data_IF_962011104015
#
_entry.id   IF_962011104015
#
_cell.length_a   1.000
_cell.length_b   1.000
_cell.length_c   1.000
_cell.angle_alpha   90.00
_cell.angle_beta   90.00
_cell.angle_gamma   90.00
#
_symmetry.space_group_name_H-M   'P 1'
#
loop_
_entity.id
_entity.type
_entity.pdbx_description
1 polymer ?
#
# COMPACT_ATOMS: atom_id res chain seq x y z
N UNK A 1 13.15 -30.70 44.50
CA UNK A 1 13.72 -30.39 42.59
C UNK A 1 12.46 -29.63 41.77
N UNK A 2 10.92 -30.01 42.20
CA UNK A 2 9.97 -29.65 41.27
C UNK A 2 10.28 -27.80 41.37
N UNK A 3 10.66 -27.41 41.92
CA UNK A 3 10.70 -25.57 41.90
C UNK A 3 11.36 -25.14 40.87
N UNK A 4 12.52 -25.99 40.79
CA UNK A 4 13.58 -25.35 39.89
C UNK A 4 13.35 -25.79 38.45
N UNK A 5 12.46 -27.25 38.17
CA UNK A 5 11.90 -26.92 37.17
C UNK A 5 10.95 -26.25 36.40
N UNK A 6 9.83 -25.90 37.34
CA UNK A 6 8.80 -24.94 37.13
C UNK A 6 8.87 -23.46 36.75
N UNK A 7 10.25 -22.84 37.57
CA UNK A 7 10.82 -21.64 37.38
C UNK A 7 11.19 -21.39 35.56
N UNK A 8 12.36 -22.99 35.32
CA UNK A 8 12.45 -23.01 34.32
C UNK A 8 11.31 -22.85 32.79
N UNK A 9 10.85 -24.05 32.86
CA UNK A 9 9.43 -23.71 32.31
C UNK A 9 8.45 -22.58 32.03
N UNK A 10 8.52 -22.07 33.08
CA UNK A 10 7.70 -20.52 33.32
C UNK A 10 8.41 -19.51 32.23
N UNK A 11 9.71 -19.51 32.56
CA UNK A 11 10.75 -19.01 31.67
C UNK A 11 10.91 -18.82 30.13
N UNK A 12 11.03 -19.80 30.18
CA UNK A 12 10.74 -20.76 28.91
C UNK A 12 9.90 -20.38 27.71
N UNK A 13 8.53 -20.59 28.96
CA UNK A 13 7.02 -20.15 27.69
C UNK A 13 6.97 -18.58 27.77
N UNK A 14 7.69 -17.67 28.75
CA UNK A 14 7.34 -16.45 28.63
C UNK A 14 8.35 -15.77 27.46
N UNK A 15 9.74 -16.80 27.28
CA UNK A 15 10.39 -16.23 26.45
C UNK A 15 9.83 -16.08 25.03
N UNK A 16 9.14 -17.39 24.89
CA UNK A 16 8.25 -18.02 23.81
C UNK A 16 7.78 -17.19 23.43
N UNK A 17 6.61 -16.65 24.69
CA UNK A 17 5.61 -15.46 23.89
C UNK A 17 6.09 -14.06 23.80
N UNK A 18 7.46 -13.65 23.97
CA UNK A 18 7.78 -12.54 23.78
C UNK A 18 8.29 -12.46 22.70
N UNK A 19 9.15 -13.64 21.88
CA UNK A 19 9.24 -14.19 20.96
C UNK A 19 8.25 -14.15 19.83
N UNK A 20 7.41 -14.65 20.21
CA UNK A 20 5.81 -14.65 18.68
C UNK A 20 5.46 -13.33 18.88
N UNK A 21 5.47 -12.42 19.94
CA UNK A 21 5.35 -11.32 20.10
C UNK A 21 5.75 -10.49 18.91
N UNK A 22 7.06 -10.79 19.45
CA UNK A 22 8.21 -9.50 18.77
C UNK A 22 8.32 -9.82 17.50
N UNK A 23 7.47 -10.51 16.78
CA UNK A 23 7.54 -11.10 15.14
C UNK A 23 6.30 -10.65 14.99
N UNK A 24 5.48 -11.22 15.73
CA UNK A 24 3.56 -11.04 15.05
C UNK A 24 3.19 -9.61 14.93
N UNK A 25 4.17 -8.50 15.90
CA UNK A 25 3.63 -6.92 15.65
C UNK A 25 4.03 -6.60 14.44
N UNK A 26 3.16 -5.54 14.02
CA UNK A 26 3.94 -4.54 12.27
C UNK A 26 4.78 -3.90 12.96
N UNK A 27 5.70 -4.10 11.94
CA UNK A 27 6.70 -2.75 11.60
C UNK A 27 6.75 -1.84 10.96
N UNK A 28 6.87 -0.32 10.50
CA UNK A 28 6.61 0.64 10.24
C UNK A 28 7.43 0.28 9.21
N UNK A 29 7.03 -0.79 8.40
CA UNK A 29 7.79 -1.34 6.56
C UNK A 29 6.44 -1.25 6.08
N UNK A 30 6.46 -1.03 4.36
CA UNK A 30 5.51 -1.37 3.93
C UNK A 30 6.57 -1.61 2.26
N UNK A 31 5.23 -2.47 1.70
CA UNK A 31 5.73 -3.17 0.23
C UNK A 31 5.35 -2.60 -0.70
N UNK A 32 6.20 -2.31 -2.00
CA UNK A 32 5.54 -1.65 -2.69
C UNK A 32 6.10 -2.44 -3.74
N UNK A 33 4.88 -2.60 -4.94
CA UNK A 33 4.96 -3.80 -6.09
C UNK A 33 3.84 -3.06 -7.19
N UNK A 34 4.38 -4.29 -8.39
CA UNK A 34 3.31 -3.96 -9.52
C UNK A 34 1.84 -4.14 -9.45
N UNK A 35 0.94 -3.11 -9.14
CA UNK A 35 -0.41 -3.29 -9.24
C UNK A 35 -1.00 -3.95 -10.06
N UNK A 36 -2.03 -3.79 -10.51
CA UNK A 36 -3.55 -3.81 -11.54
C UNK A 36 -2.98 -3.30 -12.82
N UNK A 37 -3.58 -3.49 -13.99
CA UNK A 37 -3.83 -2.28 -15.16
C UNK A 37 -4.92 -2.13 -15.64
N UNK A 38 -5.36 -0.92 -15.53
CA UNK A 38 -6.57 -0.43 -15.96
C UNK A 38 -6.60 -0.41 -17.37
N UNK A 39 -7.54 -0.27 -18.53
CA UNK A 39 -7.91 0.16 -19.04
C UNK A 39 -8.80 1.24 -19.56
N UNK A 40 -8.23 2.34 -19.89
CA UNK A 40 -8.80 3.98 -19.24
C UNK A 40 -9.66 4.61 -20.46
N UNK A 41 -9.59 3.61 -21.23
CA UNK A 41 -10.85 3.65 -22.59
C UNK A 41 -12.02 2.82 -22.08
N UNK A 42 -12.15 2.14 -21.40
CA UNK A 42 -12.98 1.00 -21.13
C UNK A 42 -13.90 0.84 -19.63
N UNK A 43 -14.60 0.24 -19.45
CA UNK A 43 -15.37 0.51 -18.01
C UNK A 43 -14.84 -0.56 -16.67
N UNK A 44 -14.77 -0.05 -15.65
CA UNK A 44 -14.66 -0.91 -14.30
C UNK A 44 -15.75 -1.30 -13.73
N UNK A 45 -15.83 -2.39 -13.08
CA UNK A 45 -17.35 -2.57 -12.25
C UNK A 45 -18.64 -1.51 -13.14
N UNK A 46 -18.81 -1.49 -14.05
CA UNK A 46 -19.76 -1.14 -14.68
C UNK A 46 -19.76 0.83 -14.77
N UNK A 47 -18.46 1.22 -14.29
CA UNK A 47 -18.17 2.75 -14.31
C UNK A 47 -17.05 2.45 -15.15
N UNK A 48 -17.02 3.79 -16.12
CA UNK A 48 -16.06 4.08 -17.01
C UNK A 48 -14.62 4.83 -15.96
N UNK A 49 -13.54 4.73 -16.46
CA UNK A 49 -12.01 4.59 -15.37
C UNK A 49 -11.80 5.70 -15.89
N UNK A 50 -12.10 6.82 -17.30
CA UNK A 50 -12.16 8.10 -16.97
C UNK A 50 -13.29 8.85 -17.68
N UNK A 51 -14.27 9.68 -16.95
CA UNK A 51 -15.04 10.44 -17.81
C UNK A 51 -15.00 11.80 -17.81
N UNK A 52 -15.25 12.49 -19.17
CA UNK A 52 -14.91 13.37 -19.66
C UNK A 52 -16.25 14.20 -19.99
N UNK A 53 -16.21 15.31 -19.41
CA UNK A 53 -17.80 16.06 -20.07
C UNK A 53 -16.99 17.43 -20.45
N UNK A 54 -18.17 17.84 -21.41
CA UNK A 54 -17.94 19.17 -22.19
C UNK A 54 -17.20 19.00 -23.33
N UNK A 55 -16.60 18.06 -23.85
CA UNK A 55 -15.82 17.55 -25.47
C UNK A 55 -16.30 16.91 -25.81
N UNK A 56 -16.70 16.60 -27.54
CA UNK A 56 -16.94 15.19 -27.93
C UNK A 56 -15.64 14.36 -27.74
N UNK A 57 -16.38 13.13 -27.63
CA UNK A 57 -15.71 12.01 -27.56
C UNK A 57 -15.54 10.97 -28.85
N UNK A 58 -14.61 10.32 -29.24
CA UNK A 58 -14.43 10.02 -30.25
C UNK A 58 -13.98 8.29 -30.15
N UNK A 59 -14.85 7.17 -31.07
CA UNK A 59 -15.07 5.94 -30.58
C UNK A 59 -13.30 5.91 -31.40
N UNK A 60 -12.24 5.32 -30.11
CA UNK A 60 -11.01 4.25 -30.11
C UNK A 60 -11.06 2.64 -30.25
N UNK A 61 -9.95 2.64 -31.25
CA UNK A 61 -10.19 0.96 -30.53
C UNK A 61 -8.76 0.69 -30.53
N UNK A 62 -8.52 -0.41 -29.24
CA UNK A 62 -7.44 -0.64 -28.49
C UNK A 62 -7.56 -0.38 -26.96
N UNK A 63 -6.56 -0.68 -26.56
CA UNK A 63 -6.76 -0.23 -24.84
C UNK A 63 -5.42 0.91 -24.42
N UNK A 64 -6.41 1.83 -23.73
CA UNK A 64 -4.81 2.64 -22.95
C UNK A 64 -4.85 2.42 -21.84
N UNK A 65 -4.05 1.76 -21.02
CA UNK A 65 -3.42 1.02 -20.12
C UNK A 65 -2.37 1.69 -19.34
N UNK A 66 -3.65 2.31 -17.81
CA UNK A 66 -3.18 2.93 -17.05
C UNK A 66 -1.88 1.68 -16.17
N UNK A 67 -0.86 1.76 -15.48
CA UNK A 67 -0.20 1.01 -14.88
C UNK A 67 -0.33 1.41 -13.28
N UNK A 68 -1.11 0.72 -12.46
CA UNK A 68 -0.60 1.19 -11.18
C UNK A 68 0.40 0.60 -10.22
N UNK A 69 0.87 1.04 -9.40
CA UNK A 69 1.52 0.74 -7.87
C UNK A 69 1.00 0.01 -7.07
N UNK A 70 0.89 -1.35 -6.12
CA UNK A 70 0.36 -1.83 -5.16
C UNK A 70 0.66 -1.14 -4.01
N UNK A 71 0.61 -1.10 -2.91
CA UNK A 71 1.27 -0.49 -1.14
C UNK A 71 0.85 -1.56 -0.76
N UNK A 72 1.20 -2.96 0.28
CA UNK A 72 0.89 -3.71 1.09
C UNK A 72 1.56 -2.94 2.54
N UNK A 73 0.30 -2.47 3.37
CA UNK A 73 1.31 -2.39 4.66
C UNK A 73 0.86 -3.31 6.09
N UNK A 74 0.88 -2.74 7.10
CA UNK A 74 0.96 -3.51 8.25
C UNK A 74 1.50 -4.94 8.05
N UNK A 75 2.81 -4.37 7.41
CA UNK A 75 3.91 -6.04 7.52
C UNK A 75 4.31 -6.28 8.71
N UNK A 76 4.40 -7.76 9.24
CA UNK A 76 5.15 -8.39 10.24
C UNK A 76 6.89 -8.10 10.21
N UNK A 77 7.02 -8.31 11.16
CA UNK A 77 9.14 -8.34 10.21
C UNK A 77 8.95 -9.52 9.58
N UNK A 78 8.67 -10.92 9.64
CA UNK A 78 8.46 -12.13 8.81
C UNK A 78 8.01 -12.04 7.28
N UNK A 79 7.20 -10.97 7.62
CA UNK A 79 6.37 -10.29 6.23
C UNK A 79 8.00 -9.69 5.42
N UNK A 80 8.19 -8.63 5.97
CA UNK A 80 9.10 -7.65 5.27
C UNK A 80 10.09 -8.24 5.02
N UNK A 81 10.92 -8.94 5.49
CA UNK A 81 11.93 -9.80 5.16
C UNK A 81 11.45 -11.30 3.70
N UNK A 82 10.44 -11.05 3.80
CA UNK A 82 9.59 -12.28 2.75
C UNK A 82 9.59 -11.22 1.94
N UNK A 83 9.02 -10.08 2.01
CA UNK A 83 8.83 -9.04 0.37
C UNK A 83 10.42 -8.30 0.15
N UNK A 84 11.01 -8.64 1.06
CA UNK A 84 12.51 -7.81 0.61
C UNK A 84 13.46 -8.59 -0.18
N UNK A 85 13.20 -9.94 0.49
CA UNK A 85 13.72 -11.04 -0.27
C UNK A 85 12.91 -11.66 -2.05
N UNK A 86 11.55 -11.05 -2.63
CA UNK A 86 11.35 -11.07 -3.57
C UNK A 86 11.91 -9.85 -4.96
N UNK A 87 11.97 -10.13 -6.06
CA UNK A 87 13.32 -9.26 -6.47
C UNK A 87 11.45 -7.95 -7.36
N UNK A 88 10.39 -8.21 -7.05
CA UNK A 88 9.71 -7.02 -8.04
C UNK A 88 9.43 -6.64 -6.79
N UNK A 89 9.37 -6.62 -5.74
CA UNK A 89 9.31 -5.77 -4.38
C UNK A 89 9.84 -5.24 -4.03
N UNK A 90 9.48 -4.04 -3.86
CA UNK A 90 10.19 -2.84 -2.73
C UNK A 90 10.13 -2.72 -1.40
N UNK A 91 10.47 -3.02 -0.11
CA UNK A 91 10.49 -2.52 1.20
C UNK A 91 10.97 -1.18 1.62
N UNK A 92 10.22 -0.15 1.98
CA UNK A 92 10.60 1.09 2.44
C UNK A 92 10.01 1.44 3.76
N UNK A 93 10.44 2.53 4.38
CA UNK A 93 10.06 3.21 5.74
C UNK A 93 8.01 3.54 5.47
N UNK A 94 7.50 3.32 5.63
CA UNK A 94 5.73 3.83 5.70
C UNK A 94 5.53 4.92 5.71
N UNK A 95 6.48 6.09 6.60
CA UNK A 95 6.63 7.40 6.03
C UNK A 95 6.58 7.92 5.20
N UNK A 96 7.18 7.20 4.27
CA UNK A 96 7.72 7.76 2.89
C UNK A 96 6.83 8.21 2.03
N UNK A 97 5.50 7.02 2.68
CA UNK A 97 4.72 7.78 2.01
C UNK A 97 2.68 7.62 2.45
N UNK A 98 3.24 7.26 3.63
CA UNK A 98 2.07 8.05 4.61
C UNK A 98 2.72 8.73 5.38
N UNK A 99 2.62 9.79 5.82
CA UNK A 99 3.18 11.19 6.36
C UNK A 99 2.57 10.73 7.78
N UNK A 100 3.78 10.59 9.13
CA UNK A 100 3.23 10.44 9.97
C UNK A 100 2.28 11.93 11.08
N UNK A 101 1.33 11.31 11.49
CA UNK A 101 0.72 12.55 12.85
C UNK A 101 -0.76 12.82 11.57
N UNK A 102 -0.70 12.42 10.32
CA UNK A 102 -1.87 12.98 9.34
C UNK A 102 -3.29 11.62 9.30
N UNK A 103 -4.18 11.99 9.47
CA UNK A 103 -5.23 10.98 9.69
C UNK A 103 -5.57 10.65 8.08
N UNK A 104 -5.90 9.69 7.83
CA UNK A 104 -5.94 8.66 6.68
C UNK A 104 -7.16 9.86 6.17
N UNK A 105 -8.34 10.61 6.37
CA UNK A 105 -9.25 12.04 5.76
C UNK A 105 -8.36 12.85 5.45
N UNK A 106 -7.11 13.44 6.12
CA UNK A 106 -6.31 14.53 5.67
C UNK A 106 -5.66 14.26 4.54
N UNK A 107 -5.03 12.83 4.18
CA UNK A 107 -4.65 12.41 3.11
C UNK A 107 -5.09 12.35 1.83
N UNK A 108 -6.61 11.90 2.28
CA UNK A 108 -7.54 12.16 1.16
C UNK A 108 -8.27 13.19 0.57
N UNK A 109 -7.90 14.42 1.36
CA UNK A 109 -8.50 15.58 1.00
C UNK A 109 -7.07 16.30 0.38
N UNK A 110 -6.19 16.01 0.55
CA UNK A 110 -4.27 16.53 0.40
C UNK A 110 -4.41 15.64 -0.79
N UNK A 111 -4.64 14.85 -1.41
CA UNK A 111 -4.90 13.80 -2.63
C UNK A 111 -6.16 14.44 -3.79
N UNK A 112 -6.95 14.73 -3.40
CA UNK A 112 -8.33 15.15 -3.79
C UNK A 112 -7.56 16.54 -4.19
N UNK A 113 -6.97 17.45 -3.47
CA UNK A 113 -6.36 18.65 -3.84
C UNK A 113 -5.15 18.60 -5.25
N UNK A 114 -4.37 17.92 -4.93
CA UNK A 114 -2.85 17.08 -5.63
C UNK A 114 -3.71 16.72 -6.99
N UNK A 115 -5.05 16.00 -6.74
CA UNK A 115 -5.59 15.41 -8.00
C UNK A 115 -5.81 16.81 -8.95
N UNK A 116 -6.60 17.55 -8.37
CA UNK A 116 -7.67 18.39 -8.77
C UNK A 116 -6.74 19.67 -9.57
N UNK A 117 -4.93 19.96 -8.66
CA UNK A 117 -4.28 20.69 -9.70
C UNK A 117 -3.53 20.12 -10.58
N UNK A 118 -3.34 18.53 -10.80
CA UNK A 118 -2.64 18.08 -11.70
C UNK A 118 -3.65 17.79 -12.70
N UNK A 119 -5.08 18.70 -13.18
CA UNK A 119 -6.07 18.41 -14.33
C UNK A 119 -6.09 19.68 -14.78
N UNK A 120 -5.75 21.01 -13.86
CA UNK A 120 -6.21 22.30 -14.38
C UNK A 120 -4.57 22.25 -14.81
N UNK A 121 -3.15 21.52 -14.35
CA UNK A 121 -1.86 21.76 -15.20
C UNK A 121 -1.83 21.06 -16.32
N UNK A 122 -2.48 19.74 -16.64
CA UNK A 122 -2.50 19.11 -17.91
C UNK A 122 -3.38 20.09 -19.12
N UNK A 123 -5.20 20.77 -17.96
CA UNK A 123 -5.39 21.39 -19.30
C UNK A 123 -4.91 22.41 -19.94
N UNK A 124 -4.45 23.22 -19.13
CA UNK A 124 -3.67 24.72 -19.08
C UNK A 124 -2.67 24.39 -20.18
N UNK A 125 -1.62 22.92 -20.35
CA UNK A 125 -0.58 22.25 -21.16
C UNK A 125 -0.82 22.07 -22.41
N UNK A 126 -2.29 21.97 -22.58
CA UNK A 126 -2.77 21.29 -23.86
C UNK A 126 -3.08 22.15 -25.01
#
# INVERSE_FOLDING_TARGET
>A
MRSRTSTLLASGMLGVALAVLAVAVPVPLVALGPGPTFNTLADVDGRPVVDVSGLPMYPTSGNLNMTTVSVTDRLTLVGALSYWAEQRQQVVPRSVIYEPGKTDEQVEEKNAEDFSDSEINAESAA
#
